data_IF_817863722301
#
_entry.id   IF_817863722301
#
_cell.length_a   1.000
_cell.length_b   1.000
_cell.length_c   1.000
_cell.angle_alpha   90.00
_cell.angle_beta   90.00
_cell.angle_gamma   90.00
#
_symmetry.space_group_name_H-M   'P 1'
#
loop_
_entity.id
_entity.type
_entity.pdbx_description
1 polymer ?
#
# COMPACT_ATOMS: atom_id res chain seq x y z
N UNK A 1 -39.23 -6.53 26.26
CA UNK A 1 -39.42 -5.35 25.28
C UNK A 1 -38.61 -5.02 24.26
N UNK A 2 -38.87 -5.46 23.06
CA UNK A 2 -37.16 -4.20 22.32
C UNK A 2 -37.76 -2.99 22.43
N UNK A 3 -37.41 -2.18 22.86
CA UNK A 3 -37.26 -0.39 22.30
C UNK A 3 -36.27 -0.23 21.51
N UNK A 4 -37.45 0.94 20.42
CA UNK A 4 -36.25 1.33 19.18
C UNK A 4 -35.91 2.82 19.69
N UNK A 5 -34.84 2.90 19.54
CA UNK A 5 -34.40 4.73 19.72
C UNK A 5 -34.32 5.43 18.91
N UNK A 6 -32.98 6.30 18.51
CA UNK A 6 -32.22 6.88 17.45
C UNK A 6 -31.20 6.31 17.51
N UNK A 7 -30.37 5.53 18.09
CA UNK A 7 -29.70 4.66 17.78
C UNK A 7 -29.56 3.17 17.69
N UNK A 8 -31.11 3.06 17.14
CA UNK A 8 -31.48 1.86 17.22
C UNK A 8 -32.22 0.36 17.67
N UNK A 9 -31.64 -0.85 18.06
CA UNK A 9 -32.36 -1.41 18.99
C UNK A 9 -31.65 -1.40 20.32
N UNK A 10 -32.48 -1.10 21.19
CA UNK A 10 -32.13 -1.28 22.74
C UNK A 10 -32.20 -2.21 23.53
N UNK A 11 -30.93 -2.86 24.01
CA UNK A 11 -30.87 -4.04 24.61
C UNK A 11 -29.86 -3.65 26.02
N UNK A 12 -30.45 -4.70 27.21
CA UNK A 12 -29.11 -4.60 28.09
C UNK A 12 -29.21 -6.11 28.89
N UNK A 13 -27.58 -6.16 29.01
CA UNK A 13 -27.42 -7.26 30.14
C UNK A 13 -28.18 -7.35 31.32
N UNK A 14 -27.65 -7.95 32.55
CA UNK A 14 -27.82 -8.22 33.96
C UNK A 14 -27.19 -7.42 34.23
N UNK A 15 -25.71 -6.80 33.58
CA UNK A 15 -25.04 -5.57 34.18
C UNK A 15 -25.44 -4.34 34.03
N UNK A 16 -26.07 -4.15 33.16
CA UNK A 16 -27.10 -2.89 32.48
C UNK A 16 -25.74 -2.50 31.07
N UNK A 17 -25.20 -3.33 31.05
CA UNK A 17 -24.25 -2.69 29.50
C UNK A 17 -24.86 -3.18 28.24
N UNK A 18 -24.84 -2.26 26.72
CA UNK A 18 -26.00 -2.15 26.32
C UNK A 18 -25.16 -3.42 24.71
N UNK A 19 -26.09 -4.21 25.19
CA UNK A 19 -25.37 -5.46 24.04
C UNK A 19 -26.88 -5.33 22.64
N UNK A 20 -26.45 -6.48 21.46
CA UNK A 20 -26.98 -6.04 20.37
C UNK A 20 -26.88 -4.51 19.15
N UNK A 21 -25.86 -4.03 19.58
CA UNK A 21 -25.34 -2.95 19.28
C UNK A 21 -24.90 -2.74 17.94
N UNK A 22 -25.12 -2.09 16.93
CA UNK A 22 -24.72 -1.71 15.46
C UNK A 22 -24.36 -0.42 15.24
N UNK A 23 -23.05 -0.34 15.30
CA UNK A 23 -22.47 1.12 14.83
C UNK A 23 -22.05 1.25 13.25
N UNK A 24 -23.14 2.03 12.44
CA UNK A 24 -22.33 2.96 11.24
C UNK A 24 -20.76 3.43 11.01
N UNK A 25 -20.20 2.65 10.50
CA UNK A 25 -18.66 3.39 9.72
C UNK A 25 -18.97 4.37 8.87
N UNK A 26 -18.68 5.80 8.80
CA UNK A 26 -19.11 6.53 7.82
C UNK A 26 -17.81 7.19 7.23
N UNK A 27 -17.29 7.19 6.06
CA UNK A 27 -16.21 7.76 5.00
C UNK A 27 -16.83 9.29 5.25
N UNK A 28 -16.04 10.27 5.14
CA UNK A 28 -16.08 11.54 5.06
C UNK A 28 -15.56 12.33 3.80
N UNK A 29 -15.99 12.64 2.78
CA UNK A 29 -15.33 13.30 1.72
C UNK A 29 -15.35 14.30 1.67
N UNK A 30 -14.70 15.07 0.56
CA UNK A 30 -15.11 16.95 0.87
C UNK A 30 -15.97 17.85 1.26
N UNK A 31 -17.23 17.30 0.36
CA UNK A 31 -18.24 17.85 0.21
C UNK A 31 -19.73 16.77 0.86
N UNK A 32 -19.61 15.47 0.95
CA UNK A 32 -20.65 14.71 1.99
C UNK A 32 -19.63 13.32 2.66
N UNK A 33 -20.85 12.78 3.28
CA UNK A 33 -20.45 11.62 4.28
C UNK A 33 -21.51 10.68 3.57
N UNK A 34 -20.64 9.66 3.44
CA UNK A 34 -21.22 8.34 3.16
C UNK A 34 -20.87 7.37 3.84
N UNK A 35 -22.15 5.82 4.47
CA UNK A 35 -21.82 4.88 4.90
C UNK A 35 -21.76 3.99 4.61
N UNK A 36 -20.32 3.96 4.58
CA UNK A 36 -20.01 2.75 4.20
C UNK A 36 -19.76 1.21 4.67
N UNK A 37 -19.92 0.75 5.98
CA UNK A 37 -20.10 -0.04 6.71
C UNK A 37 -20.59 -0.02 7.91
N UNK A 38 -21.11 -1.38 8.10
CA UNK A 38 -21.63 -1.64 9.61
C UNK A 38 -20.59 -2.22 10.88
N UNK A 39 -20.52 -1.99 11.73
CA UNK A 39 -19.58 -2.18 12.74
C UNK A 39 -20.84 -3.31 14.01
N UNK A 40 -21.26 -4.37 14.27
CA UNK A 40 -21.47 -5.00 15.77
C UNK A 40 -20.57 -5.91 16.37
N UNK A 41 -21.03 -6.86 17.43
CA UNK A 41 -20.36 -7.56 17.87
C UNK A 41 -20.03 -9.27 16.97
N UNK A 42 -20.16 -8.91 15.74
CA UNK A 42 -20.56 -10.45 15.25
C UNK A 42 -18.94 -9.82 14.06
N UNK A 43 -18.50 -8.72 14.23
CA UNK A 43 -18.05 -8.28 13.07
C UNK A 43 -18.06 -6.83 12.49
N UNK A 44 -17.21 -6.82 11.26
CA UNK A 44 -17.34 -5.30 10.38
C UNK A 44 -17.88 -6.11 9.19
N UNK A 45 -18.62 -5.41 8.48
CA UNK A 45 -19.84 -5.45 7.24
C UNK A 45 -19.41 -4.50 6.30
N UNK A 46 -18.93 -4.56 5.33
CA UNK A 46 -18.82 -3.83 3.82
C UNK A 46 -20.52 -3.79 3.63
N UNK A 47 -21.17 -2.33 3.50
CA UNK A 47 -22.38 -2.57 2.90
C UNK A 47 -22.30 -2.19 0.78
N UNK A 48 -21.47 -1.85 0.80
CA UNK A 48 -21.19 -1.96 -0.61
C UNK A 48 -19.79 -2.12 -1.54
N UNK A 49 -19.19 -3.64 -1.01
CA UNK A 49 -17.78 -4.22 -1.54
C UNK A 49 -17.46 -3.97 -2.92
N UNK A 50 -18.32 -3.82 -3.98
CA UNK A 50 -18.08 -3.76 -5.30
C UNK A 50 -17.93 -2.57 -5.66
N UNK A 51 -18.78 -0.95 -4.89
CA UNK A 51 -18.67 0.08 -5.12
C UNK A 51 -17.49 0.48 -5.30
N UNK A 52 -17.18 -0.37 -3.65
CA UNK A 52 -15.38 0.15 -2.97
C UNK A 52 -14.21 -0.02 -3.52
N UNK A 53 -14.64 -0.56 -4.08
CA UNK A 53 -13.72 -1.28 -4.95
C UNK A 53 -13.65 -0.91 -6.25
N UNK A 54 -14.35 -0.73 -6.91
CA UNK A 54 -14.59 -0.13 -8.13
C UNK A 54 -13.60 1.62 -7.91
N UNK A 55 -14.42 1.88 -6.79
CA UNK A 55 -14.22 3.59 -6.51
C UNK A 55 -12.09 3.46 -6.17
N UNK A 56 -12.05 2.70 -5.32
CA UNK A 56 -10.67 2.26 -5.24
C UNK A 56 -9.99 2.12 -6.53
N UNK A 57 -10.26 1.22 -7.22
CA UNK A 57 -9.27 1.78 -8.58
C UNK A 57 -9.66 2.23 -9.65
N UNK A 58 -10.80 3.83 -9.73
CA UNK A 58 -11.03 4.91 -9.72
C UNK A 58 -9.92 5.86 -9.32
N UNK A 59 -9.88 5.66 -8.22
CA UNK A 59 -8.89 6.52 -7.33
C UNK A 59 -7.37 6.31 -7.77
N UNK A 60 -7.38 4.90 -7.73
CA UNK A 60 -5.76 4.76 -8.35
C UNK A 60 -5.03 4.71 -9.49
N UNK A 61 -6.12 5.54 -10.57
CA UNK A 61 -5.95 6.01 -11.97
C UNK A 61 -5.44 7.54 -11.90
N UNK A 62 -5.76 8.15 -10.73
CA UNK A 62 -5.49 9.37 -10.74
C UNK A 62 -4.01 9.73 -9.32
N UNK A 63 -3.44 8.47 -9.28
CA UNK A 63 -2.31 8.36 -7.91
C UNK A 63 -1.07 8.55 -8.96
N UNK A 64 0.02 8.73 -8.47
CA UNK A 64 1.56 9.38 -8.69
C UNK A 64 2.17 8.34 -7.70
N UNK A 65 2.61 6.86 -7.59
CA UNK A 65 3.46 6.42 -6.98
C UNK A 65 5.00 6.82 -6.28
N UNK A 66 5.50 7.24 -5.35
CA UNK A 66 6.69 7.20 -5.55
C UNK A 66 7.64 5.92 -5.14
N UNK A 67 8.16 5.06 -6.11
CA UNK A 67 8.80 4.08 -5.91
C UNK A 67 10.09 3.78 -5.83
N UNK A 68 10.60 3.45 -4.46
CA UNK A 68 12.07 3.28 -4.13
C UNK A 68 12.88 2.08 -5.27
N UNK A 69 13.91 2.41 -5.76
CA UNK A 69 14.85 1.66 -6.09
C UNK A 69 16.51 1.98 -6.00
N UNK A 70 16.92 1.00 -6.62
CA UNK A 70 18.69 1.11 -6.27
C UNK A 70 18.95 0.95 -7.68
N UNK A 71 20.29 1.26 -8.27
CA UNK A 71 20.84 0.99 -9.62
C UNK A 71 21.42 -0.20 -9.32
N UNK A 72 21.09 -1.51 -10.24
CA UNK A 72 21.61 -2.42 -10.07
C UNK A 72 21.35 -3.36 -12.03
N UNK A 73 22.23 -3.98 -12.79
CA UNK A 73 21.79 -4.59 -13.79
C UNK A 73 21.57 -6.00 -13.60
N UNK A 74 20.68 -6.56 -13.89
CA UNK A 74 19.49 -6.24 -15.40
C UNK A 74 18.60 -5.50 -14.80
N UNK A 75 18.30 -4.96 -13.55
CA UNK A 75 16.78 -5.06 -12.83
C UNK A 75 16.89 -3.28 -13.29
N UNK A 76 17.65 -2.44 -12.68
CA UNK A 76 17.20 -0.92 -13.25
C UNK A 76 19.04 -0.31 -13.57
N UNK A 77 19.29 0.14 -14.31
CA UNK A 77 20.17 1.09 -15.09
C UNK A 77 20.04 2.03 -15.73
N UNK A 78 20.79 3.45 -14.94
CA UNK A 78 20.80 4.19 -16.15
C UNK A 78 20.92 4.03 -17.27
N UNK A 79 20.48 4.88 -17.95
CA UNK A 79 20.67 4.92 -19.26
C UNK A 79 21.75 5.91 -19.58
N UNK A 80 22.60 5.44 -20.95
CA UNK A 80 23.74 6.78 -21.40
C UNK A 80 22.83 7.45 -22.33
N UNK A 81 23.55 8.62 -21.22
CA UNK A 81 22.66 10.53 -21.59
C UNK A 81 21.82 10.34 -20.85
N UNK A 82 21.34 10.19 -19.57
CA UNK A 82 20.57 9.93 -19.03
C UNK A 82 20.73 11.67 -18.26
N UNK A 83 21.34 12.28 -18.40
CA UNK A 83 21.30 13.78 -19.00
C UNK A 83 20.50 14.81 -19.53
N UNK A 84 19.70 13.93 -20.66
CA UNK A 84 18.81 14.33 -21.91
C UNK A 84 17.62 13.56 -21.48
N UNK A 85 17.49 13.28 -20.45
CA UNK A 85 16.21 12.57 -20.07
C UNK A 85 15.76 12.92 -18.70
N UNK A 86 14.35 13.16 -18.42
CA UNK A 86 13.81 13.50 -16.93
C UNK A 86 13.04 12.39 -16.03
N UNK A 87 12.92 12.39 -15.00
CA UNK A 87 12.01 11.59 -13.67
C UNK A 87 12.43 10.00 -14.54
N UNK A 88 11.53 9.19 -14.66
CA UNK A 88 11.66 7.58 -14.82
C UNK A 88 12.40 7.55 -15.72
N UNK A 89 12.01 8.38 -17.14
CA UNK A 89 13.02 8.16 -18.36
C UNK A 89 14.35 8.07 -18.74
N UNK A 90 14.74 8.39 -17.24
CA UNK A 90 16.24 8.14 -17.37
C UNK A 90 16.77 7.06 -17.06
N UNK A 91 15.88 6.27 -16.69
CA UNK A 91 16.05 4.66 -16.50
C UNK A 91 15.62 3.69 -17.51
N UNK A 92 16.21 2.25 -17.58
CA UNK A 92 15.92 1.30 -17.96
C UNK A 92 16.41 -0.30 -17.18
N UNK A 93 15.81 -1.44 -17.72
CA UNK A 93 16.04 -2.74 -17.26
C UNK A 93 14.65 -3.09 -16.92
N UNK A 94 14.74 -4.70 -16.24
CA UNK A 94 13.53 -5.66 -15.88
C UNK A 94 12.49 -4.59 -15.11
N UNK A 95 13.05 -4.15 -14.18
CA UNK A 95 12.36 -4.04 -13.15
C UNK A 95 11.59 -2.56 -13.53
N UNK A 96 11.85 -1.69 -14.72
CA UNK A 96 11.36 -0.34 -15.39
C UNK A 96 10.08 -0.69 -16.30
N UNK A 97 10.62 -1.85 -16.78
CA UNK A 97 9.57 -2.78 -17.73
C UNK A 97 8.38 -3.16 -17.07
N UNK A 98 8.39 -3.78 -15.91
CA UNK A 98 7.82 -4.18 -15.00
C UNK A 98 6.47 -3.41 -14.68
N UNK A 99 7.01 -2.25 -14.19
CA UNK A 99 6.51 -1.14 -13.68
C UNK A 99 5.72 -0.35 -14.83
N UNK A 100 6.40 -0.35 -15.74
CA UNK A 100 5.05 0.59 -16.72
C UNK A 100 4.45 -0.48 -17.67
N UNK A 101 4.76 -1.69 -17.25
CA UNK A 101 3.88 -2.50 -17.67
C UNK A 101 2.51 -2.72 -16.81
N UNK A 102 2.46 -2.40 -15.11
CA UNK A 102 1.79 -2.65 -14.28
C UNK A 102 0.87 -0.93 -13.95
N UNK A 103 2.26 0.09 -14.44
CA UNK A 103 1.10 1.04 -14.31
C UNK A 103 0.16 1.38 -15.51
N UNK A 104 0.48 0.69 -16.86
CA UNK A 104 -0.28 0.65 -17.90
C UNK A 104 -1.66 -0.09 -17.82
N UNK A 105 -1.34 -0.81 -16.97
CA UNK A 105 -2.74 -2.52 -16.84
C UNK A 105 -3.41 -1.65 -16.19
N UNK A 106 -3.02 -1.19 -14.54
CA UNK A 106 -3.99 -0.82 -13.36
C UNK A 106 -4.42 0.79 -13.90
N UNK A 107 -3.33 1.73 -14.37
CA UNK A 107 -3.83 3.19 -14.56
C UNK A 107 -2.99 4.21 -13.61
N UNK A 108 -2.29 3.38 -12.94
CA UNK A 108 -1.99 4.69 -11.79
C UNK A 108 0.15 5.16 -13.07
N UNK A 109 0.29 6.19 -12.28
CA UNK A 109 1.50 6.87 -12.93
C UNK A 109 2.76 6.44 -11.55
N UNK A 110 3.87 6.64 -11.87
CA UNK A 110 5.21 6.51 -10.96
C UNK A 110 6.07 7.57 -10.97
N UNK A 111 6.97 7.86 -10.00
CA UNK A 111 7.91 8.44 -9.49
C UNK A 111 8.81 7.53 -9.11
N UNK A 112 10.49 7.83 -10.11
CA UNK A 112 11.80 7.17 -9.61
C UNK A 112 12.20 7.36 -8.16
N UNK A 113 12.33 7.42 -6.95
CA UNK A 113 13.13 7.30 -6.01
C UNK A 113 14.52 6.65 -6.08
N UNK A 114 15.30 6.97 -6.35
CA UNK A 114 16.73 6.06 -6.25
C UNK A 114 17.76 6.39 -5.00
N UNK A 115 17.64 5.23 -4.02
CA UNK A 115 18.16 5.43 -2.65
C UNK A 115 19.41 6.05 -2.86
N UNK A 116 19.93 6.99 -1.97
CA UNK A 116 20.64 7.52 -2.11
C UNK A 116 22.50 6.52 -1.62
N UNK A 117 22.01 5.70 -1.16
CA UNK A 117 23.00 4.80 -0.18
C UNK A 117 22.90 3.35 -1.38
N UNK A 118 22.17 3.56 -2.55
CA UNK A 118 22.13 2.09 -3.43
C UNK A 118 22.13 0.78 -2.92
N UNK A 119 21.54 1.09 -1.44
CA UNK A 119 21.42 -0.70 -0.57
C UNK A 119 19.84 -1.16 -0.57
N UNK A 120 19.59 -2.88 -0.83
CA UNK A 120 18.63 -3.16 -0.42
C UNK A 120 18.31 -2.95 1.07
N UNK A 121 19.06 -2.69 1.81
CA UNK A 121 18.48 -2.91 3.15
C UNK A 121 18.83 -3.38 4.11
N UNK A 122 19.37 -3.46 5.18
CA UNK A 122 19.66 -4.16 6.83
C UNK A 122 19.21 -3.88 8.17
N UNK A 123 18.81 -4.51 8.84
CA UNK A 123 18.55 -4.20 10.02
C UNK A 123 19.96 -4.19 10.79
N UNK A 124 20.30 -3.01 11.84
CA UNK A 124 21.03 -2.87 11.85
C UNK A 124 21.23 -2.55 13.69
N UNK A 125 22.47 -2.79 14.50
CA UNK A 125 22.30 -3.01 15.82
C UNK A 125 21.44 -2.39 16.82
N UNK A 126 21.11 -1.13 16.04
CA UNK A 126 20.90 -0.25 17.26
C UNK A 126 19.28 -0.31 16.84
N UNK A 127 18.38 -1.02 15.81
CA UNK A 127 17.14 -2.23 15.60
C UNK A 127 16.74 -0.74 13.99
N UNK A 128 17.34 0.12 13.68
CA UNK A 128 16.58 0.72 12.77
C UNK A 128 17.60 -0.06 11.08
N UNK A 129 16.47 0.14 10.83
CA UNK A 129 16.80 -0.48 9.11
C UNK A 129 17.75 0.96 8.44
N UNK A 130 18.32 0.31 7.07
CA UNK A 130 19.12 1.34 6.41
C UNK A 130 18.35 1.20 4.64
N UNK A 131 18.95 1.77 4.08
CA UNK A 131 18.78 1.22 2.19
C UNK A 131 17.15 1.16 2.06
N UNK A 132 16.75 0.92 0.86
CA UNK A 132 15.15 0.48 0.67
C UNK A 132 14.51 0.19 1.74
N UNK A 133 14.72 -0.73 2.55
CA UNK A 133 13.68 -1.23 3.39
C UNK A 133 13.69 0.20 4.43
N UNK A 134 14.17 1.07 4.94
CA UNK A 134 13.85 1.93 5.90
C UNK A 134 13.36 3.03 4.99
N UNK A 135 13.54 3.50 3.56
CA UNK A 135 12.74 4.23 2.44
C UNK A 135 11.01 3.99 3.05
N UNK A 136 11.24 2.88 2.64
CA UNK A 136 9.37 2.29 2.94
C UNK A 136 8.81 2.62 4.80
N UNK A 137 9.34 2.16 5.61
CA UNK A 137 9.23 2.34 6.91
C UNK A 137 9.33 3.56 7.55
N UNK A 138 9.82 4.49 6.86
CA UNK A 138 9.65 5.63 7.31
C UNK A 138 8.59 6.74 6.35
N UNK A 139 8.03 5.89 5.48
CA UNK A 139 7.25 6.24 4.33
C UNK A 139 7.83 7.35 3.47
N UNK A 140 9.20 7.38 3.39
CA UNK A 140 10.24 8.18 2.16
C UNK A 140 9.05 7.37 0.49
N UNK A 141 9.20 6.74 0.36
CA UNK A 141 8.39 5.89 -1.04
C UNK A 141 7.71 4.90 -0.61
N UNK A 142 6.23 4.95 -0.89
CA UNK A 142 5.12 4.13 -1.39
C UNK A 142 5.12 2.57 -1.62
N UNK A 143 6.32 2.47 -2.34
CA UNK A 143 6.59 1.16 -2.40
C UNK A 143 8.06 0.96 -3.05
N UNK A 144 9.04 -0.32 -2.77
CA UNK A 144 10.10 -0.46 -3.41
C UNK A 144 10.09 -1.15 -4.51
N UNK A 145 11.00 -1.16 -5.98
CA UNK A 145 10.92 -2.49 -6.74
C UNK A 145 13.01 -2.32 -6.67
N UNK A 146 12.81 -3.98 -6.54
CA UNK A 146 14.58 -4.08 -6.87
C UNK A 146 14.79 -5.62 -6.45
N UNK A 147 15.82 -5.79 -6.63
CA UNK A 147 15.92 -7.74 -6.80
C UNK A 147 16.62 -7.65 -5.11
N UNK A 148 15.14 -7.23 -4.18
CA UNK A 148 15.29 -7.69 -3.18
C UNK A 148 14.86 -8.64 -2.57
N UNK A 149 15.46 -9.14 -2.09
CA UNK A 149 15.58 -10.97 -1.49
C UNK A 149 14.44 -11.10 -0.09
N UNK A 150 13.12 -11.65 -0.26
CA UNK A 150 12.15 -11.57 0.64
C UNK A 150 13.12 -12.93 2.10
N UNK A 151 13.48 -12.00 3.09
CA UNK A 151 13.79 -12.46 4.19
C UNK A 151 12.94 -12.62 5.00
N UNK A 152 13.17 -13.36 6.24
CA UNK A 152 12.22 -13.25 7.78
C UNK A 152 12.59 -12.52 8.04
N UNK A 153 13.11 -11.17 8.48
CA UNK A 153 13.29 -10.29 9.15
C UNK A 153 13.03 -8.98 8.21
N UNK A 154 13.01 -9.32 7.06
CA UNK A 154 12.38 -8.25 6.09
C UNK A 154 10.65 -7.74 5.99
N UNK A 155 10.45 -9.65 6.18
CA UNK A 155 8.66 -9.22 6.17
C UNK A 155 8.38 -9.37 7.50
N UNK A 156 8.83 -9.25 8.15
CA UNK A 156 8.30 -8.49 9.73
C UNK A 156 7.81 -7.45 9.70
N UNK A 157 9.08 -6.54 8.72
CA UNK A 157 9.25 -5.08 8.79
C UNK A 157 8.08 -4.56 7.91
N UNK A 158 8.03 -5.10 6.61
CA UNK A 158 7.02 -4.32 5.51
C UNK A 158 6.56 -5.85 4.58
N UNK A 159 5.60 -5.15 4.05
CA UNK A 159 4.38 -6.24 3.53
C UNK A 159 5.49 -6.66 2.13
N UNK A 160 5.50 -7.89 1.62
CA UNK A 160 5.59 -8.21 0.51
C UNK A 160 4.16 -8.81 -0.67
N UNK A 161 4.74 -8.31 -2.11
CA UNK A 161 3.96 -8.92 -2.95
C UNK A 161 4.77 -10.86 -3.04
N UNK A 162 3.93 -11.47 -4.08
CA UNK A 162 4.58 -12.81 -4.31
C UNK A 162 5.76 -12.36 -5.24
N UNK A 163 7.05 -13.21 -5.16
CA UNK A 163 7.90 -13.21 -5.87
C UNK A 163 7.56 -13.03 -6.86
N UNK A 164 8.47 -12.43 -8.13
CA UNK A 164 8.08 -12.12 -9.22
C UNK A 164 9.32 -13.02 -10.43
N UNK A 165 10.22 -13.67 -9.71
CA UNK A 165 11.26 -13.99 -10.25
C UNK A 165 11.78 -15.31 -8.87
N UNK A 166 11.93 -16.60 -9.45
CA UNK A 166 12.23 -17.22 -8.69
C UNK A 166 13.93 -17.14 -8.72
N UNK A 167 14.91 -16.99 -7.92
CA UNK A 167 16.44 -17.63 -8.06
C UNK A 167 16.36 -18.72 -7.10
N UNK A 168 16.74 -19.77 -7.35
CA UNK A 168 17.08 -21.04 -7.49
C UNK A 168 16.53 -22.77 -7.35
N UNK A 169 16.78 -23.36 -8.07
CA UNK A 169 16.29 -25.35 -8.14
C UNK A 169 16.75 -25.58 -6.53
#
# INVERSE_FOLDING_TARGET
>A
KENKGITGVIKFDDYGQRTDLSLDVIDFQKTSYKKDAVWNQSGYFQLNKSESERKIIENIKNITFKVATILKKPYVIEKIGAEKFEGKEKYEGYCIDLLDAMANEEGFDYEIFLNPENSNGKLEANGTWNGLMRDLIDGRADMAISDLTITHERAKAVDFTMPFMNLGD
#
